data_IF_126951916546
#
_entry.id   IF_126951916546
#
_cell.length_a   1.000
_cell.length_b   1.000
_cell.length_c   1.000
_cell.angle_alpha   90.00
_cell.angle_beta   90.00
_cell.angle_gamma   90.00
#
_symmetry.space_group_name_H-M   'P 1'
#
loop_
_entity.id
_entity.type
_entity.pdbx_description
1 polymer ?
#
# COMPACT_ATOMS: atom_id res chain seq x y z
N UNK A 1 -8.48 -19.07 -77.80
CA UNK A 1 -9.01 -17.90 -76.78
C UNK A 1 -8.69 -18.76 -74.96
N UNK A 2 -7.95 -17.45 -75.28
CA UNK A 2 -7.20 -17.58 -73.86
C UNK A 2 -7.82 -16.83 -73.04
N UNK A 3 -7.90 -17.39 -71.63
CA UNK A 3 -8.94 -16.27 -70.67
C UNK A 3 -7.55 -16.66 -69.23
N UNK A 4 -7.10 -15.43 -69.07
CA UNK A 4 -6.68 -14.87 -67.93
C UNK A 4 -7.37 -14.83 -66.65
N UNK A 5 -6.92 -15.82 -65.58
CA UNK A 5 -7.25 -15.29 -64.60
C UNK A 5 -6.60 -14.72 -63.34
N UNK A 6 -7.19 -13.60 -62.54
CA UNK A 6 -6.51 -12.87 -62.09
C UNK A 6 -6.54 -13.37 -60.31
N UNK A 7 -5.02 -13.41 -59.86
CA UNK A 7 -4.87 -13.67 -58.77
C UNK A 7 -4.93 -12.74 -57.86
N UNK A 8 -5.64 -12.46 -56.59
CA UNK A 8 -5.96 -11.50 -55.98
C UNK A 8 -5.09 -12.09 -54.37
N UNK A 9 -3.92 -11.26 -54.57
CA UNK A 9 -3.11 -11.56 -53.06
C UNK A 9 -3.47 -10.63 -51.54
N UNK A 10 -4.68 -12.10 -50.72
CA UNK A 10 -4.86 -11.63 -49.77
C UNK A 10 -3.05 -10.96 -49.11
N UNK A 11 -2.90 -9.87 -48.70
CA UNK A 11 -2.39 -9.14 -47.89
C UNK A 11 -2.47 -9.44 -45.85
N UNK A 12 -1.92 -10.49 -45.25
CA UNK A 12 -2.00 -10.59 -44.14
C UNK A 12 -1.34 -8.98 -43.35
N UNK A 13 -2.46 -8.36 -42.70
CA UNK A 13 -1.79 -7.21 -41.68
C UNK A 13 -1.48 -7.79 -40.54
N UNK A 14 -0.59 -8.40 -39.98
CA UNK A 14 0.31 -8.58 -38.61
C UNK A 14 0.13 -7.53 -37.97
N UNK A 15 -0.77 -6.89 -36.85
CA UNK A 15 -1.01 -6.21 -36.11
C UNK A 15 0.07 -6.52 -35.28
N UNK A 16 1.53 -6.28 -34.88
CA UNK A 16 2.07 -5.58 -33.50
C UNK A 16 1.41 -5.13 -32.58
N UNK A 17 0.81 -6.16 -31.71
CA UNK A 17 0.10 -5.54 -30.25
C UNK A 17 1.53 -4.72 -29.43
N UNK A 18 2.13 -4.13 -29.27
CA UNK A 18 3.15 -3.42 -28.45
C UNK A 18 2.71 -3.49 -27.37
N UNK A 19 4.05 -4.47 -26.57
CA UNK A 19 3.97 -4.49 -25.17
C UNK A 19 3.82 -3.11 -24.86
N UNK A 20 2.95 -3.14 -23.72
CA UNK A 20 2.69 -1.62 -22.74
C UNK A 20 3.87 -1.49 -21.77
N UNK A 21 4.05 -0.20 -22.72
CA UNK A 21 5.29 1.13 -22.02
C UNK A 21 5.76 0.17 -20.33
N UNK A 22 4.74 0.57 -19.82
CA UNK A 22 4.45 0.36 -18.33
C UNK A 22 5.71 -0.66 -17.43
N UNK A 23 5.44 -1.81 -18.38
CA UNK A 23 6.33 -3.22 -18.05
C UNK A 23 7.60 -3.01 -17.59
N UNK A 24 8.38 -2.08 -18.52
CA UNK A 24 9.98 -1.94 -18.96
C UNK A 24 9.97 -0.76 -18.48
N UNK A 25 8.95 0.52 -17.39
CA UNK A 25 9.88 1.30 -16.51
C UNK A 25 9.75 0.59 -15.03
N UNK A 26 9.24 0.11 -14.95
CA UNK A 26 8.70 -0.60 -13.50
C UNK A 26 10.50 -0.99 -12.81
N UNK A 27 11.35 -1.33 -13.76
CA UNK A 27 12.26 -1.65 -13.31
C UNK A 27 13.59 -1.11 -13.17
N UNK A 28 13.21 0.05 -14.46
CA UNK A 28 14.86 1.08 -14.93
C UNK A 28 15.00 1.71 -13.38
N UNK A 29 14.98 1.68 -12.21
CA UNK A 29 15.06 2.53 -11.23
C UNK A 29 16.77 1.27 -11.01
N UNK A 30 17.97 2.37 -10.59
CA UNK A 30 18.78 2.14 -9.34
C UNK A 30 18.90 1.81 -8.38
N UNK A 31 17.72 2.14 -7.84
CA UNK A 31 17.35 1.35 -6.26
C UNK A 31 16.38 0.96 -6.20
N UNK A 32 15.93 0.71 -4.96
CA UNK A 32 14.98 -0.01 -3.95
C UNK A 32 14.85 0.82 -3.66
N UNK A 33 13.12 1.17 -3.36
CA UNK A 33 12.26 1.64 -1.88
C UNK A 33 12.19 0.06 -1.09
N UNK A 34 12.18 0.55 0.33
CA UNK A 34 12.27 -0.14 0.91
C UNK A 34 11.54 0.17 2.08
N UNK A 35 10.35 -0.62 2.85
CA UNK A 35 9.56 -0.65 4.01
C UNK A 35 10.74 -1.30 4.88
N UNK A 36 11.31 -0.70 5.68
CA UNK A 36 11.71 -1.04 7.16
C UNK A 36 11.05 -1.58 8.23
N UNK A 37 10.35 -0.79 8.55
CA UNK A 37 9.39 -1.62 9.40
C UNK A 37 8.41 -0.92 9.64
N UNK A 38 7.20 -1.34 10.10
CA UNK A 38 5.55 -0.11 9.91
C UNK A 38 5.58 -0.94 11.88
N UNK A 39 4.89 0.07 12.38
CA UNK A 39 4.28 0.08 13.80
C UNK A 39 5.72 -0.47 14.71
N UNK A 40 6.54 -0.26 14.62
CA UNK A 40 8.15 -0.67 14.84
C UNK A 40 8.32 -2.37 14.48
N UNK A 41 7.37 -3.31 14.16
CA UNK A 41 7.52 -4.12 13.86
C UNK A 41 6.61 -4.86 14.90
N UNK A 42 5.52 -3.85 15.81
CA UNK A 42 4.66 -4.59 16.43
C UNK A 42 3.15 -4.50 16.09
N UNK A 43 2.53 -5.93 15.99
CA UNK A 43 1.08 -5.71 16.09
C UNK A 43 0.28 -3.95 16.45
N UNK A 44 -0.78 -3.90 15.64
CA UNK A 44 -1.86 -2.43 15.88
C UNK A 44 -3.34 -3.27 16.93
N UNK A 45 -3.36 -3.26 18.03
CA UNK A 45 -4.40 -2.91 18.77
C UNK A 45 -5.41 -2.02 18.05
N UNK A 46 -6.67 -2.23 17.05
CA UNK A 46 -7.63 -1.68 17.21
C UNK A 46 -8.98 -1.40 17.86
N UNK A 47 -9.15 -0.59 18.32
CA UNK A 47 -10.38 -0.22 18.99
C UNK A 47 -11.81 0.01 18.07
N UNK A 48 -12.52 -0.69 18.68
CA UNK A 48 -13.79 -0.60 16.93
C UNK A 48 -14.70 -0.09 18.15
N UNK A 49 -14.89 0.12 19.09
CA UNK A 49 -16.28 0.72 20.08
C UNK A 49 -15.43 1.30 21.41
N UNK A 50 -15.79 2.30 21.84
CA UNK A 50 -15.49 3.37 22.87
C UNK A 50 -17.09 2.90 23.36
N UNK A 51 -17.36 2.01 24.88
CA UNK A 51 -18.58 2.43 25.11
C UNK A 51 -19.88 1.86 24.91
N UNK A 52 -20.73 1.19 25.79
CA UNK A 52 -22.02 0.62 25.61
C UNK A 52 -22.93 1.61 24.52
N UNK A 53 -22.52 2.53 24.78
CA UNK A 53 -23.36 3.97 23.99
C UNK A 53 -22.59 4.86 23.10
N UNK A 54 -21.06 5.03 23.11
CA UNK A 54 -20.48 5.69 22.26
C UNK A 54 -20.02 5.22 20.62
N UNK A 55 -20.71 6.36 20.01
CA UNK A 55 -20.18 6.49 18.52
C UNK A 55 -18.51 7.18 18.27
N UNK A 56 -18.32 7.11 19.75
CA UNK A 56 -16.90 7.89 19.57
C UNK A 56 -15.52 6.93 19.38
N UNK A 57 -15.23 6.65 17.95
CA UNK A 57 -14.23 5.97 17.78
C UNK A 57 -12.97 6.36 16.46
N UNK A 58 -11.91 6.17 16.92
CA UNK A 58 -10.53 7.12 16.47
C UNK A 58 -10.49 6.42 15.16
N UNK A 59 -9.56 6.44 14.29
CA UNK A 59 -8.61 6.31 13.17
C UNK A 59 -7.51 5.88 14.10
N UNK A 60 -6.61 4.89 13.14
CA UNK A 60 -5.33 4.65 13.52
C UNK A 60 -4.56 4.68 12.76
N UNK A 61 -3.33 5.38 12.97
CA UNK A 61 -2.06 5.67 12.63
C UNK A 61 -1.30 5.03 13.05
N UNK A 62 0.10 4.93 12.23
CA UNK A 62 0.90 3.83 12.48
C UNK A 62 2.17 4.32 12.02
N UNK A 63 3.22 4.27 12.34
CA UNK A 63 4.77 4.70 11.99
C UNK A 63 4.81 4.12 11.03
N UNK A 64 5.59 4.46 10.09
CA UNK A 64 6.31 3.75 8.87
C UNK A 64 7.65 4.16 8.41
N UNK A 65 8.72 3.44 8.72
CA UNK A 65 10.09 3.65 8.57
C UNK A 65 10.57 3.27 7.06
N UNK A 66 10.60 4.04 5.95
CA UNK A 66 11.08 3.74 4.79
C UNK A 66 12.87 4.09 4.58
N UNK A 67 12.92 3.27 3.60
CA UNK A 67 14.55 3.51 3.39
C UNK A 67 14.85 3.30 1.41
N UNK A 68 15.73 4.07 1.16
CA UNK A 68 16.43 3.84 -0.54
C UNK A 68 18.05 3.17 -0.59
N UNK A 69 17.44 2.14 -1.07
CA UNK A 69 18.94 0.98 -1.18
C UNK A 69 19.07 0.90 -2.58
N UNK A 70 20.95 0.64 -3.07
CA UNK A 70 21.07 0.29 -4.52
C UNK A 70 20.84 -1.17 -4.52
N UNK A 71 20.31 -1.60 -5.53
CA UNK A 71 20.10 -2.79 -6.29
C UNK A 71 21.79 -3.27 -6.53
N UNK A 72 21.88 -2.45 -6.61
CA UNK A 72 23.96 -3.22 -6.81
C UNK A 72 24.11 -3.09 -5.58
N UNK A 73 24.83 -3.87 -5.28
CA UNK A 73 25.42 -3.41 -3.30
C UNK A 73 26.94 -2.91 -3.10
N UNK A 74 27.75 -3.08 -4.87
CA UNK A 74 29.04 -3.09 -5.15
C UNK A 74 28.82 -1.54 -5.81
N UNK A 75 27.82 -1.04 -6.15
CA UNK A 75 27.31 0.11 -6.99
C UNK A 75 27.96 1.53 -5.74
N UNK A 76 28.36 2.72 -6.36
CA UNK A 76 28.43 3.94 -5.52
C UNK A 76 27.53 4.25 -4.42
N UNK A 77 27.55 4.88 -3.68
CA UNK A 77 26.58 5.54 -3.02
C UNK A 77 25.07 5.91 -4.00
N UNK A 78 24.29 5.66 -3.45
CA UNK A 78 22.60 6.82 -4.22
C UNK A 78 23.15 8.16 -4.14
N UNK A 79 22.66 8.93 -5.30
CA UNK A 79 23.19 10.22 -5.60
C UNK A 79 21.73 10.77 -5.47
N UNK A 80 21.48 12.42 -5.31
CA UNK A 80 20.59 12.75 -5.31
C UNK A 80 19.14 12.50 -6.27
N UNK A 81 19.74 12.24 -7.56
CA UNK A 81 18.69 11.74 -8.89
C UNK A 81 17.67 9.98 -8.03
N UNK A 82 18.65 9.77 -7.34
CA UNK A 82 18.17 8.30 -7.18
C UNK A 82 17.29 7.80 -5.71
N UNK A 83 17.00 9.89 -5.25
CA UNK A 83 16.18 10.11 -3.72
C UNK A 83 14.57 9.33 -4.67
N UNK A 84 13.92 9.17 -3.79
CA UNK A 84 12.55 8.78 -4.05
C UNK A 84 11.25 9.85 -3.45
N UNK A 85 10.72 10.18 -4.46
CA UNK A 85 9.22 10.81 -4.34
C UNK A 85 8.40 9.49 -3.81
N UNK A 86 7.76 9.96 -2.76
CA UNK A 86 6.81 8.65 -2.63
C UNK A 86 5.28 9.82 -2.44
N UNK A 87 4.57 8.90 -3.83
CA UNK A 87 2.88 10.07 -4.19
C UNK A 87 1.78 9.73 -3.87
N UNK A 88 1.57 8.28 -3.34
CA UNK A 88 0.67 8.21 -3.32
C UNK A 88 0.47 6.27 -2.48
N UNK A 89 -0.42 5.99 -1.50
CA UNK A 89 -0.14 4.71 -0.75
C UNK A 89 -1.77 3.55 -0.81
N UNK A 90 -1.57 2.62 -0.97
CA UNK A 90 -2.75 1.35 -0.67
C UNK A 90 -2.36 0.48 0.72
N UNK A 91 -3.81 0.58 1.27
CA UNK A 91 -3.80 -0.67 2.61
C UNK A 91 -4.56 -1.42 2.02
N UNK A 92 -4.60 -2.87 2.16
CA UNK A 92 -5.17 -3.67 1.89
C UNK A 92 -5.44 -4.61 2.83
N UNK A 93 -6.46 -5.18 3.17
CA UNK A 93 -6.58 -6.35 4.26
C UNK A 93 -7.35 -7.81 3.95
N UNK A 94 -6.57 -8.98 4.36
CA UNK A 94 -6.95 -10.24 4.60
C UNK A 94 -6.61 -10.70 5.74
N UNK A 95 -7.67 -11.79 6.11
CA UNK A 95 -7.30 -12.72 6.83
C UNK A 95 -6.37 -13.91 6.83
N UNK A 96 -5.90 -14.38 7.73
CA UNK A 96 -4.91 -15.53 7.62
C UNK A 96 -5.66 -16.50 7.41
N UNK A 97 -6.85 -17.01 7.06
CA UNK A 97 -7.53 -17.95 6.80
C UNK A 97 -7.90 -17.90 4.67
N UNK A 98 -7.05 -16.63 4.20
CA UNK A 98 -6.94 -16.32 3.07
C UNK A 98 -9.01 -15.60 2.60
N UNK A 99 -9.26 -15.20 3.39
CA UNK A 99 -10.25 -14.55 2.90
C UNK A 99 -10.29 -12.57 3.33
N UNK A 100 -10.86 -12.36 2.01
CA UNK A 100 -10.58 -10.97 1.74
C UNK A 100 -11.59 -10.23 1.49
N UNK A 101 -13.15 -10.56 1.38
CA UNK A 101 -14.23 -9.50 0.78
C UNK A 101 -14.10 -8.59 1.27
N UNK A 102 -14.17 -7.18 1.05
CA UNK A 102 -14.18 -6.05 1.43
C UNK A 102 -16.10 -5.90 2.30
N UNK A 103 -16.00 -5.32 2.67
CA UNK A 103 -17.39 -4.82 4.12
C UNK A 103 -17.71 -6.04 4.60
N UNK A 104 -17.41 -7.51 4.34
CA UNK A 104 -18.05 -8.65 4.60
C UNK A 104 -17.02 -9.18 5.53
N UNK A 105 -15.29 -9.57 5.37
CA UNK A 105 -14.69 -10.43 5.53
C UNK A 105 -13.59 -9.25 6.65
N UNK A 106 -13.58 -8.40 5.86
CA UNK A 106 -12.25 -7.21 6.46
C UNK A 106 -12.58 -6.29 6.02
N UNK A 107 -12.43 -4.59 6.25
CA UNK A 107 -12.32 -3.60 6.01
C UNK A 107 -12.65 -3.13 4.40
N UNK A 108 -13.18 -2.26 3.74
CA UNK A 108 -12.62 -1.37 2.84
C UNK A 108 -11.24 -0.70 2.61
N UNK A 109 -10.48 -1.17 1.62
CA UNK A 109 -8.97 -0.84 1.67
C UNK A 109 -9.02 0.82 1.49
N UNK A 110 -7.66 1.29 1.58
CA UNK A 110 -7.72 2.58 2.23
C UNK A 110 -6.62 3.01 0.78
N UNK A 111 -7.00 4.16 -0.10
CA UNK A 111 -6.20 4.85 -0.93
C UNK A 111 -6.17 5.57 -0.96
N UNK A 112 -4.83 6.95 -0.65
CA UNK A 112 -4.65 8.22 -0.15
C UNK A 112 -3.43 8.73 -1.44
N UNK A 113 -2.95 9.83 -1.13
CA UNK A 113 -1.85 10.17 -2.02
C UNK A 113 -1.14 11.06 -0.36
N UNK A 114 -0.22 11.08 -0.66
CA UNK A 114 1.35 12.03 0.52
C UNK A 114 2.29 12.44 -0.66
N UNK A 115 3.15 13.13 -0.21
CA UNK A 115 4.03 13.38 -0.76
C UNK A 115 5.43 13.70 0.38
N UNK A 116 5.76 12.78 0.34
CA UNK A 116 7.45 12.72 1.06
C UNK A 116 8.79 12.20 0.08
N UNK A 117 9.37 13.07 0.47
CA UNK A 117 10.55 12.73 -0.20
C UNK A 117 11.67 12.04 0.85
N UNK A 118 11.97 10.45 0.27
CA UNK A 118 12.89 9.59 1.00
C UNK A 118 14.26 10.21 0.61
N UNK A 119 15.80 10.89 1.21
CA UNK A 119 16.61 11.35 0.60
C UNK A 119 17.72 9.46 1.08
N UNK A 120 18.53 9.79 -0.20
CA UNK A 120 19.40 8.82 -0.10
C UNK A 120 20.86 8.96 0.67
N UNK A 121 20.75 10.39 0.71
CA UNK A 121 22.10 11.04 1.90
C UNK A 121 22.66 10.34 3.52
N UNK A 122 21.51 9.80 3.66
CA UNK A 122 21.40 9.36 5.12
C UNK A 122 21.22 7.68 4.85
N UNK A 123 22.34 6.92 5.34
CA UNK A 123 21.91 5.85 5.71
C UNK A 123 21.11 4.89 6.66
N UNK A 124 20.00 5.91 6.90
CA UNK A 124 19.20 5.60 7.65
C UNK A 124 17.55 5.52 7.32
N UNK A 125 16.88 5.43 8.03
CA UNK A 125 15.19 5.70 7.79
C UNK A 125 14.84 7.01 7.74
N UNK A 126 13.17 7.10 6.89
CA UNK A 126 12.60 8.36 7.03
C UNK A 126 11.11 7.75 7.78
N UNK A 127 10.81 8.12 8.68
CA UNK A 127 10.04 7.67 9.62
C UNK A 127 8.51 8.40 9.11
N UNK A 128 7.58 8.15 8.72
CA UNK A 128 6.45 8.94 8.72
C UNK A 128 5.06 8.34 9.43
N UNK A 129 4.00 9.43 10.26
CA UNK A 129 2.72 8.56 10.01
C UNK A 129 2.28 8.29 9.26
N UNK A 130 1.14 6.99 9.00
CA UNK A 130 0.65 6.55 7.98
C UNK A 130 -1.07 6.13 8.91
N UNK A 131 -2.17 6.77 7.99
CA UNK A 131 -3.79 6.27 8.48
C UNK A 131 -4.01 4.99 7.74
N UNK A 132 -4.05 3.98 8.83
CA UNK A 132 -3.90 2.25 8.57
C UNK A 132 -5.32 1.72 8.98
N UNK A 133 -6.30 2.46 10.05
CA UNK A 133 -7.58 2.18 9.95
C UNK A 133 -8.32 3.61 9.55
N UNK A 134 -9.17 3.97 8.90
CA UNK A 134 -10.07 5.01 8.88
C UNK A 134 -11.52 4.82 10.27
N UNK A 135 -11.22 6.18 10.42
CA UNK A 135 -12.71 5.98 11.64
C UNK A 135 -14.09 5.37 10.95
N UNK A 136 -14.24 5.79 9.78
CA UNK A 136 -14.79 5.04 8.58
C UNK A 136 -15.44 3.59 8.68
N UNK A 137 -14.23 2.98 8.69
CA UNK A 137 -14.26 1.54 8.81
C UNK A 137 -14.81 1.03 9.60
N UNK A 138 -14.74 1.85 10.97
CA UNK A 138 -15.03 1.15 12.37
C UNK A 138 -16.43 1.16 12.41
N UNK A 139 -17.01 2.18 11.40
CA UNK A 139 -18.83 2.55 11.51
C UNK A 139 -19.36 1.41 10.58
N UNK A 140 -18.37 0.71 9.63
CA UNK A 140 -19.27 -0.27 8.65
C UNK A 140 -19.03 -1.59 8.84
N UNK A 141 -19.68 -2.80 8.25
CA UNK A 141 -19.16 -3.95 8.60
C UNK A 141 -17.97 -4.06 7.85
N UNK A 142 -17.20 -5.53 7.98
CA UNK A 142 -17.73 -6.17 9.53
C UNK A 142 -17.04 -5.71 11.15
N UNK A 143 -16.26 -4.55 10.82
CA UNK A 143 -16.08 -4.11 12.09
C UNK A 143 -17.35 -3.61 13.24
N UNK A 144 -18.21 -2.44 12.67
CA UNK A 144 -19.17 -2.72 13.27
C UNK A 144 -19.84 -3.54 13.89
N UNK A 145 -20.02 -4.60 13.28
CA UNK A 145 -20.63 -6.10 13.89
C UNK A 145 -19.56 -6.39 14.90
N UNK A 146 -18.39 -6.27 15.46
CA UNK A 146 -17.92 -6.70 16.34
C UNK A 146 -18.10 -6.03 17.93
N UNK A 147 -18.32 -7.07 18.88
CA UNK A 147 -19.27 -6.78 19.99
C UNK A 147 -18.93 -8.17 20.94
N UNK A 148 -18.61 -7.26 22.17
CA UNK A 148 -17.94 -8.21 23.73
C UNK A 148 -16.43 -8.92 23.52
N UNK A 149 -16.27 -10.02 23.13
CA UNK A 149 -14.83 -10.94 23.68
C UNK A 149 -14.37 -10.75 21.90
N UNK A 150 -15.19 -10.74 20.93
CA UNK A 150 -14.98 -11.47 19.68
C UNK A 150 -13.82 -10.28 18.62
N UNK A 151 -12.79 -11.08 18.51
CA UNK A 151 -11.50 -10.39 17.68
C UNK A 151 -12.07 -10.53 16.23
N UNK A 152 -11.56 -9.71 15.42
CA UNK A 152 -11.16 -10.12 14.10
C UNK A 152 -9.60 -9.62 13.91
N UNK A 153 -8.52 -10.59 13.44
CA UNK A 153 -7.22 -10.53 13.32
C UNK A 153 -7.77 -10.56 11.45
N UNK A 154 -6.54 -9.62 11.53
CA UNK A 154 -6.19 -9.58 9.90
C UNK A 154 -4.68 -8.85 9.85
N UNK A 155 -4.57 -9.22 8.29
CA UNK A 155 -3.21 -8.83 8.12
C UNK A 155 -3.48 -7.36 7.20
N UNK A 156 -3.16 -6.73 7.27
CA UNK A 156 -2.96 -4.70 6.33
C UNK A 156 -1.43 -4.84 5.48
N UNK A 157 -2.08 -4.84 4.57
CA UNK A 157 -0.86 -4.85 3.64
C UNK A 157 -1.10 -3.45 3.01
N UNK A 158 0.12 -2.82 3.34
CA UNK A 158 0.69 -1.35 2.84
C UNK A 158 1.60 -1.17 1.69
N UNK A 159 1.39 -0.19 0.88
CA UNK A 159 1.96 -1.03 -0.37
C UNK A 159 1.92 0.82 -0.71
N UNK A 160 3.39 1.61 -0.89
CA UNK A 160 3.81 2.78 -1.05
C UNK A 160 4.16 2.75 -2.43
N UNK A 161 3.86 3.83 -3.35
CA UNK A 161 4.39 4.07 -4.96
C UNK A 161 4.69 5.13 -4.80
N UNK A 162 5.82 5.48 -5.53
CA UNK A 162 6.27 6.45 -5.81
C UNK A 162 7.40 6.97 -7.36
N UNK A 163 8.21 7.48 -7.32
CA UNK A 163 9.40 7.87 -8.58
C UNK A 163 10.61 8.12 -7.47
N UNK A 164 11.94 7.68 -8.47
CA UNK A 164 12.79 8.76 -8.52
C UNK A 164 12.59 10.27 -8.74
N UNK A 165 13.98 10.67 -8.51
CA UNK A 165 13.93 12.17 -9.30
C UNK A 165 13.90 11.83 -10.57
N UNK A 166 15.00 11.06 -11.28
CA UNK A 166 15.44 10.64 -12.43
C UNK A 166 14.07 9.89 -12.74
N UNK A 167 12.74 10.29 -12.28
CA UNK A 167 11.63 9.37 -13.11
C UNK A 167 11.07 8.16 -12.74
N UNK A 168 12.33 7.41 -12.95
CA UNK A 168 11.64 5.55 -12.46
C UNK A 168 10.74 5.60 -11.58
N UNK A 169 9.79 4.50 -12.03
CA UNK A 169 9.30 3.84 -11.18
C UNK A 169 9.52 3.30 -10.10
N UNK A 170 9.38 3.42 -8.59
CA UNK A 170 9.44 2.43 -7.76
C UNK A 170 8.02 1.79 -6.98
N UNK A 171 8.05 1.11 -5.87
CA UNK A 171 6.58 0.54 -5.19
C UNK A 171 7.62 -0.33 -3.83
N UNK A 172 7.26 -0.14 -2.98
CA UNK A 172 7.45 -1.09 -1.87
C UNK A 172 6.10 -1.58 -0.87
N UNK A 173 6.31 -2.83 -0.48
CA UNK A 173 5.23 -3.48 0.46
C UNK A 173 5.80 -3.71 1.64
N UNK A 174 4.68 -3.91 2.79
CA UNK A 174 4.94 -4.53 4.08
C UNK A 174 3.82 -4.94 4.98
N UNK A 175 3.94 -5.66 5.67
CA UNK A 175 2.35 -6.22 6.40
C UNK A 175 2.34 -6.00 7.96
N UNK A 176 1.42 -5.34 8.07
CA UNK A 176 0.63 -5.07 9.81
C UNK A 176 0.05 -6.33 9.93
N UNK A 177 -0.08 -7.12 11.80
CA UNK A 177 -0.84 -7.11 11.73
C UNK A 177 -1.79 -6.75 13.01
N UNK A 178 -2.97 -6.42 12.70
CA UNK A 178 -4.41 -5.57 13.01
C UNK A 178 -5.18 -6.71 13.82
N UNK A 179 -5.41 -6.39 15.54
CA UNK A 179 -6.82 -6.81 15.94
C UNK A 179 -7.50 -5.91 16.10
N UNK A 180 -8.49 -5.99 15.67
CA UNK A 180 -9.79 -5.23 15.75
C UNK A 180 -10.90 -5.67 16.69
N UNK A 181 -11.30 -5.53 18.14
CA UNK A 181 -12.23 -5.63 18.89
C UNK A 181 -11.92 -4.45 19.57
N UNK A 182 -13.16 -5.12 20.59
CA UNK A 182 -13.66 -4.20 21.70
C UNK A 182 -13.17 -4.36 22.94
N UNK A 183 -12.02 -3.21 22.54
CA UNK A 183 -10.85 -2.65 24.00
C UNK A 183 -11.10 -2.27 25.09
N UNK A 184 -10.97 -1.92 26.24
CA UNK A 184 -11.37 -1.15 27.56
C UNK A 184 -11.74 -0.04 26.68
N UNK A 185 -12.65 0.64 27.47
CA UNK A 185 -13.30 2.41 26.81
C UNK A 185 -12.30 3.48 27.88
N UNK A 186 -11.01 3.59 27.46
CA UNK A 186 -10.30 4.60 28.30
C UNK A 186 -10.11 5.70 27.42
N UNK A 187 -10.35 5.91 26.17
CA UNK A 187 -10.17 6.85 25.43
C UNK A 187 -11.19 7.72 25.75
N UNK A 188 -10.77 9.49 25.96
CA UNK A 188 -11.56 10.30 26.07
C UNK A 188 -11.93 11.22 24.78
N UNK A 189 -10.90 11.45 24.18
CA UNK A 189 -10.55 12.04 23.04
C UNK A 189 -9.55 11.31 21.63
N UNK A 190 -9.84 11.39 20.75
CA UNK A 190 -9.23 11.03 19.31
C UNK A 190 -7.66 11.51 19.88
N UNK A 191 -6.17 10.83 19.06
CA UNK A 191 -5.16 11.82 19.82
C UNK A 191 -4.59 12.39 18.73
N UNK A 192 -5.19 12.87 17.71
CA UNK A 192 -4.89 13.85 16.62
C UNK A 192 -6.00 14.48 16.24
N UNK A 193 -7.47 14.67 17.09
CA UNK A 193 -8.12 15.93 17.02
C UNK A 193 -7.94 17.22 17.88
#
# INVERSE_FOLDING_TARGET
>A
MMRAGAVAGLGLLLGLSGCSPDYVTSNSARVNLIIASINDGAQLDSDVRNGEFSTFVCENEVDVAVAVRNKNPTAPAPSVPDAVVINAYEVRYFRTDGRATEGVDVPYRITGNLTLTVDVATSGTTTFPLEVVRRQAKLEPPLSTIFQSTVLTVMAEVTLYGSTISGDAVSASGRLQIDFADFGDTETACPNQ
#
